data_IF_472906327024
#
_entry.id   IF_472906327024
#
_cell.length_a   1.000
_cell.length_b   1.000
_cell.length_c   1.000
_cell.angle_alpha   90.00
_cell.angle_beta   90.00
_cell.angle_gamma   90.00
#
_symmetry.space_group_name_H-M   'P 1'
#
loop_
_entity.id
_entity.type
_entity.pdbx_description
1 polymer ?
#
# COMPACT_ATOMS: atom_id res chain seq x y z
N UNK A 1 -17.44 -12.79 9.39
CA UNK A 1 -16.84 -12.66 8.16
C UNK A 1 -16.22 -11.36 8.55
N UNK A 2 -15.20 -11.21 9.18
CA UNK A 2 -14.29 -9.68 9.61
C UNK A 2 -13.92 -8.74 7.77
N UNK A 3 -14.87 -7.57 8.52
CA UNK A 3 -14.93 -6.95 6.82
C UNK A 3 -13.51 -6.36 7.27
N UNK A 4 -12.78 -6.92 5.99
CA UNK A 4 -11.31 -5.72 5.95
C UNK A 4 -12.05 -4.37 5.89
N UNK A 5 -11.40 -3.33 6.62
CA UNK A 5 -11.42 -2.26 6.75
C UNK A 5 -9.94 -1.31 5.77
N UNK A 6 -10.44 -0.74 5.11
CA UNK A 6 -9.18 -0.19 4.17
C UNK A 6 -9.07 1.67 4.73
N UNK A 7 -7.30 1.32 4.58
CA UNK A 7 -7.48 2.77 5.32
C UNK A 7 -6.64 3.26 3.96
N UNK A 8 -6.70 4.71 3.46
CA UNK A 8 -6.29 5.36 2.67
C UNK A 8 -5.20 6.42 3.26
N UNK A 9 -3.75 6.10 2.53
CA UNK A 9 -3.04 7.21 2.75
C UNK A 9 -3.53 9.10 3.20
N UNK A 10 -2.53 9.69 3.85
CA UNK A 10 -3.13 11.09 4.40
C UNK A 10 -2.12 11.89 3.40
N UNK A 11 -1.24 11.10 2.47
CA UNK A 11 -0.42 12.06 1.36
C UNK A 11 -1.12 11.88 0.02
N UNK A 12 -2.10 11.26 0.11
CA UNK A 12 -3.25 11.22 -0.79
C UNK A 12 -3.27 12.38 -1.91
N UNK A 13 -3.44 13.50 -0.82
CA UNK A 13 -4.12 15.29 -1.40
C UNK A 13 -5.46 15.03 -2.09
N UNK A 14 -6.06 16.32 -2.06
CA UNK A 14 -7.66 16.20 -2.05
C UNK A 14 -8.30 15.69 -3.73
N UNK A 15 -7.45 15.81 -4.34
CA UNK A 15 -7.80 14.90 -5.60
C UNK A 15 -7.67 13.43 -5.56
N UNK A 16 -9.24 13.36 -6.49
CA UNK A 16 -9.24 11.79 -7.00
C UNK A 16 -8.81 11.55 -7.92
N UNK A 17 -7.38 12.03 -8.72
CA UNK A 17 -6.93 12.09 -9.69
C UNK A 17 -5.39 11.50 -9.10
N UNK A 18 -4.90 12.19 -8.00
CA UNK A 18 -3.65 11.07 -7.65
C UNK A 18 -3.48 9.79 -6.87
N UNK A 19 -2.61 9.38 -7.60
CA UNK A 19 -2.11 7.83 -6.87
C UNK A 19 -2.43 7.49 -5.72
N UNK A 20 -3.17 6.48 -5.32
CA UNK A 20 -3.38 6.55 -3.75
C UNK A 20 -3.69 5.06 -3.30
N UNK A 21 -2.54 4.74 -2.76
CA UNK A 21 -2.54 3.32 -2.37
C UNK A 21 -3.37 3.47 -0.72
N UNK A 22 -4.37 1.69 -0.75
CA UNK A 22 -4.83 2.08 0.51
C UNK A 22 -4.38 0.47 1.43
N UNK A 23 -4.14 0.36 2.55
CA UNK A 23 -3.76 -0.65 3.73
C UNK A 23 -4.89 -1.37 3.93
N UNK A 24 -5.12 -2.40 4.45
CA UNK A 24 -5.67 -3.25 5.29
C UNK A 24 -5.22 -3.03 6.69
N UNK A 25 -6.79 -2.77 7.72
CA UNK A 25 -6.61 -2.37 8.78
C UNK A 25 -5.48 -3.96 9.70
N UNK A 26 -4.96 -5.09 8.86
CA UNK A 26 -4.49 -5.72 9.78
C UNK A 26 -3.12 -5.81 8.64
N UNK A 27 -2.45 -4.77 8.08
CA UNK A 27 -1.37 -4.44 7.79
C UNK A 27 -0.97 -5.47 6.99
N UNK A 28 -1.77 -6.51 6.37
CA UNK A 28 -1.08 -7.43 5.66
C UNK A 28 -1.22 -7.57 3.84
N UNK A 29 -1.86 -6.88 3.86
CA UNK A 29 -2.74 -6.24 2.37
C UNK A 29 -2.39 -4.84 1.97
N UNK A 30 -1.78 -4.76 0.42
CA UNK A 30 -1.93 -3.31 -0.35
C UNK A 30 -2.40 -3.28 -0.90
N UNK A 31 -3.61 -2.45 -1.20
CA UNK A 31 -4.15 -1.93 -2.72
C UNK A 31 -4.22 -0.60 -3.30
N UNK A 32 -4.44 -0.63 -4.46
CA UNK A 32 -4.69 0.40 -5.60
C UNK A 32 -5.95 1.13 -5.08
N UNK A 33 -5.53 2.14 -4.54
CA UNK A 33 -7.20 2.97 -4.41
C UNK A 33 -8.21 2.97 -5.42
N UNK A 34 -7.72 2.92 -6.83
CA UNK A 34 -8.26 3.27 -7.97
C UNK A 34 -8.93 1.84 -9.14
N UNK A 35 -8.55 0.62 -8.27
CA UNK A 35 -8.84 0.01 -8.51
C UNK A 35 -9.47 -1.57 -7.19
N UNK A 36 -10.42 -0.82 -6.15
CA UNK A 36 -10.61 -1.74 -5.46
C UNK A 36 -10.54 -2.51 -5.26
N UNK A 37 -11.75 -3.34 -6.54
CA UNK A 37 -11.92 -5.01 -7.38
C UNK A 37 -10.91 -5.62 -7.69
N UNK A 38 -9.70 -5.06 -7.85
CA UNK A 38 -8.52 -5.33 -8.24
C UNK A 38 -7.66 -6.11 -8.04
N UNK A 39 -6.61 -7.19 -7.91
CA UNK A 39 -5.84 -7.84 -7.18
C UNK A 39 -5.03 -7.01 -5.96
N UNK A 40 -4.46 -7.55 -4.68
CA UNK A 40 -4.16 -7.35 -3.32
C UNK A 40 -3.02 -7.51 -3.65
N UNK A 41 -1.95 -6.65 -3.19
CA UNK A 41 -0.31 -7.15 -2.85
C UNK A 41 -0.44 -7.72 -1.16
N UNK A 42 -0.43 -8.89 -0.94
CA UNK A 42 -0.26 -9.56 0.23
C UNK A 42 1.17 -9.55 1.23
N UNK A 43 1.57 -9.25 1.91
CA UNK A 43 2.86 -8.55 2.91
C UNK A 43 2.84 -8.43 3.75
N UNK A 44 3.71 -8.50 4.66
CA UNK A 44 3.62 -8.23 5.93
C UNK A 44 3.75 -6.33 5.79
N UNK A 45 3.18 -5.98 5.85
CA UNK A 45 3.18 -3.94 5.43
C UNK A 45 4.14 -4.08 6.25
N UNK A 46 4.75 -3.59 7.36
CA UNK A 46 5.83 -3.14 8.50
C UNK A 46 7.09 -3.83 8.14
N UNK A 47 6.70 -5.19 8.04
CA UNK A 47 8.86 -5.54 7.73
C UNK A 47 8.72 -5.10 5.43
N UNK A 48 7.92 -4.93 4.99
CA UNK A 48 7.75 -4.30 3.59
C UNK A 48 8.94 -2.46 3.92
N UNK A 49 7.28 -1.71 4.25
CA UNK A 49 8.01 -0.56 4.65
C UNK A 49 9.32 -0.31 5.03
N UNK A 50 10.10 -1.32 6.45
CA UNK A 50 11.53 -1.53 6.68
C UNK A 50 12.10 -1.52 5.51
N UNK A 51 11.90 -2.67 4.68
CA UNK A 51 13.08 -2.81 3.86
C UNK A 51 13.19 -1.93 2.52
N UNK A 52 11.88 -1.17 2.10
CA UNK A 52 11.69 -0.07 1.05
C UNK A 52 12.67 0.94 1.51
N UNK A 53 12.79 1.14 3.32
CA UNK A 53 13.08 2.45 3.61
C UNK A 53 14.84 2.06 3.82
N UNK A 54 14.90 0.76 3.94
CA UNK A 54 16.44 0.26 3.72
C UNK A 54 17.32 0.34 2.34
N UNK A 55 16.48 0.83 1.13
CA UNK A 55 16.97 0.70 -0.07
C UNK A 55 17.00 -1.15 -0.34
N UNK A 56 16.35 -1.75 0.35
CA UNK A 56 16.55 -3.33 -0.27
C UNK A 56 16.03 -3.49 -1.44
N UNK A 57 15.03 -2.29 -2.15
CA UNK A 57 14.49 -2.75 -3.65
C UNK A 57 15.13 -1.54 -4.04
N UNK A 58 15.97 -0.57 -3.88
CA UNK A 58 16.76 0.30 -4.53
C UNK A 58 17.21 -0.50 -5.93
N UNK A 59 17.06 -0.65 -7.13
CA UNK A 59 17.94 -0.92 -8.18
C UNK A 59 19.46 0.01 -7.95
N UNK A 60 20.01 -1.28 -8.01
CA UNK A 60 21.48 -0.80 -7.87
C UNK A 60 21.55 0.14 -9.82
N UNK A 61 22.28 0.97 -9.00
CA UNK A 61 22.43 2.06 -10.06
C UNK A 61 23.18 1.47 -11.32
N UNK A 62 22.56 1.20 -12.87
CA UNK A 62 23.14 1.02 -13.82
C UNK A 62 24.32 2.14 -14.36
#
# INVERSE_FOLDING_TARGET
MTSTRWRKSSYSGGNPQTSCVELSNTLDEIRDSKNPTGPTLRVDVVAFVRAVKSGQFDQAAK
#
